data_IF_738619208429
#
_entry.id   IF_738619208429
#
_cell.length_a   1.000
_cell.length_b   1.000
_cell.length_c   1.000
_cell.angle_alpha   90.00
_cell.angle_beta   90.00
_cell.angle_gamma   90.00
#
_symmetry.space_group_name_H-M   'P 1'
#
loop_
_entity.id
_entity.type
_entity.pdbx_description
1 polymer ?
#
# COMPACT_ATOMS: atom_id res chain seq x y z
N UNK A 1 5.82 60.35 6.85
CA UNK A 1 6.18 59.16 6.69
C UNK A 1 5.98 58.22 7.45
N UNK A 2 5.13 57.44 6.83
CA UNK A 2 4.40 55.92 7.87
C UNK A 2 4.35 55.81 9.22
N UNK A 3 3.22 54.96 9.51
CA UNK A 3 2.28 54.20 8.80
C UNK A 3 1.23 54.06 9.40
N UNK A 4 0.40 52.92 8.76
CA UNK A 4 -1.54 52.93 8.58
C UNK A 4 -1.46 52.77 10.51
N UNK A 5 -2.96 51.92 10.71
CA UNK A 5 -3.19 51.48 12.15
C UNK A 5 -4.24 50.07 11.68
N UNK A 6 -4.51 49.43 12.83
CA UNK A 6 -5.02 48.18 13.14
C UNK A 6 -6.32 48.39 12.95
N UNK A 7 -7.05 47.57 12.06
CA UNK A 7 -8.70 47.42 11.88
C UNK A 7 -9.64 46.37 13.12
N UNK A 8 -10.10 47.20 13.43
CA UNK A 8 -11.37 46.33 14.40
C UNK A 8 -12.57 46.72 13.72
N UNK A 9 -13.71 45.78 12.94
CA UNK A 9 -15.00 46.39 12.72
C UNK A 9 -15.61 45.00 13.12
N UNK A 10 -16.92 44.79 13.98
CA UNK A 10 -17.72 43.93 13.80
C UNK A 10 -18.61 44.74 13.44
N UNK A 11 -19.39 44.20 12.70
CA UNK A 11 -21.18 44.25 13.20
C UNK A 11 -22.07 43.23 12.21
N UNK A 12 -23.13 42.91 12.36
CA UNK A 12 -24.09 42.06 11.95
C UNK A 12 -25.30 43.17 10.85
N UNK A 13 -25.99 42.95 9.97
CA UNK A 13 -27.22 42.85 9.60
C UNK A 13 -28.13 43.30 8.39
N UNK A 14 -28.60 42.48 7.17
CA UNK A 14 -29.58 42.56 6.59
C UNK A 14 -30.10 44.16 5.91
N UNK A 15 -30.51 44.44 4.86
CA UNK A 15 -31.29 44.15 3.41
C UNK A 15 -31.14 44.94 2.19
N UNK A 16 -31.34 44.22 1.46
CA UNK A 16 -32.13 44.92 0.25
C UNK A 16 -31.66 46.36 -0.19
N UNK A 17 -31.13 46.14 -1.95
CA UNK A 17 -31.56 46.57 -3.05
C UNK A 17 -30.40 46.31 -4.34
N UNK A 18 -31.45 45.57 -5.38
CA UNK A 18 -31.04 45.85 -6.98
C UNK A 18 -30.01 45.99 -7.54
N UNK A 19 -29.70 45.33 -8.49
CA UNK A 19 -28.42 45.58 -9.09
C UNK A 19 -28.44 44.36 -10.09
N UNK A 20 -28.78 44.02 -11.40
CA UNK A 20 -28.74 42.67 -12.56
C UNK A 20 -27.05 43.11 -12.51
N UNK A 21 -26.58 42.11 -12.57
CA UNK A 21 -24.84 42.37 -12.62
C UNK A 21 -24.87 40.28 -12.71
N UNK A 22 -24.00 40.18 -14.20
CA UNK A 22 -23.85 38.80 -14.49
C UNK A 22 -22.76 38.43 -13.42
N UNK A 23 -23.52 36.90 -13.41
CA UNK A 23 -23.10 35.78 -12.62
C UNK A 23 -21.04 35.57 -13.56
N UNK A 24 -20.53 35.80 -12.63
CA UNK A 24 -19.46 35.42 -12.88
C UNK A 24 -19.39 33.92 -12.12
N UNK A 25 -19.17 32.64 -12.99
CA UNK A 25 -18.68 31.35 -12.07
C UNK A 25 -17.72 31.51 -11.34
N UNK A 26 -17.98 31.06 -9.78
CA UNK A 26 -17.53 31.35 -8.76
C UNK A 26 -17.18 29.65 -8.86
N UNK A 27 -15.64 29.80 -8.96
CA UNK A 27 -14.90 28.58 -9.18
C UNK A 27 -15.57 28.19 -8.00
N UNK A 28 -16.08 26.87 -8.29
CA UNK A 28 -16.26 25.96 -6.92
C UNK A 28 -14.97 25.53 -5.67
N UNK A 29 -14.83 25.83 -4.96
CA UNK A 29 -13.95 25.30 -3.75
C UNK A 29 -13.30 24.34 -4.53
N UNK A 30 -11.69 24.39 -5.15
CA UNK A 30 -11.16 23.04 -5.05
C UNK A 30 -11.52 21.76 -3.93
N UNK A 31 -11.80 20.86 -4.54
CA UNK A 31 -12.30 19.67 -3.58
C UNK A 31 -11.10 20.05 -2.50
N UNK A 32 -11.30 18.94 -1.30
CA UNK A 32 -9.90 19.09 -0.86
C UNK A 32 -9.42 17.73 -1.05
N UNK A 33 -7.81 18.17 -0.71
CA UNK A 33 -6.64 16.99 -1.01
C UNK A 33 -7.51 15.61 -0.83
N UNK A 34 -7.52 14.87 -1.68
CA UNK A 34 -7.57 13.09 -2.09
C UNK A 34 -6.72 12.40 -2.49
N UNK A 35 -6.35 11.33 -1.91
CA UNK A 35 -5.73 10.39 -2.77
C UNK A 35 -6.25 9.31 -2.29
N UNK A 36 -5.46 8.04 -3.32
CA UNK A 36 -6.04 6.95 -3.75
C UNK A 36 -5.03 5.78 -2.76
N UNK A 37 -5.86 5.23 -1.51
CA UNK A 37 -5.75 4.27 -0.85
C UNK A 37 -5.86 2.62 -1.76
N UNK A 38 -4.96 2.14 -1.78
CA UNK A 38 -4.92 0.53 -2.50
C UNK A 38 -5.22 -0.36 -1.61
N UNK A 39 -6.21 -2.08 -1.53
CA UNK A 39 -6.09 -2.75 -0.74
C UNK A 39 -5.63 -4.23 -1.85
N UNK A 40 -4.56 -4.87 -1.72
CA UNK A 40 -4.49 -5.96 -2.24
C UNK A 40 -4.77 -6.81 -1.74
N UNK A 41 -5.37 -7.55 -2.92
CA UNK A 41 -6.56 -8.99 -2.27
C UNK A 41 -5.69 -10.26 -2.88
N UNK A 42 -5.75 -10.99 -1.59
CA UNK A 42 -5.20 -12.46 -1.49
C UNK A 42 -5.38 -13.22 -2.60
N UNK A 43 -4.73 -13.23 -4.05
CA UNK A 43 -5.40 -14.50 -4.55
C UNK A 43 -4.53 -16.56 -4.39
N UNK A 44 -3.63 -15.82 -3.76
CA UNK A 44 -2.56 -17.24 -3.52
C UNK A 44 -3.05 -17.98 -2.75
N UNK A 45 -4.12 -18.17 -1.32
CA UNK A 45 -4.82 -19.24 -1.26
C UNK A 45 -5.85 -19.81 -2.18
N UNK A 46 -6.29 -19.11 -3.46
CA UNK A 46 -7.15 -19.98 -4.38
C UNK A 46 -6.80 -19.96 -5.78
N UNK A 47 -5.12 -19.44 -6.01
CA UNK A 47 -4.37 -20.07 -7.29
C UNK A 47 -4.32 -21.24 -7.17
N UNK A 48 -4.46 -21.50 -8.69
CA UNK A 48 -3.96 -22.97 -9.42
C UNK A 48 -3.61 -22.85 -10.44
N UNK A 49 -3.01 -21.59 -11.29
CA UNK A 49 -1.82 -22.07 -11.87
C UNK A 49 -0.40 -21.31 -11.28
N UNK A 50 0.89 -22.15 -11.36
CA UNK A 50 1.98 -20.64 -11.22
C UNK A 50 2.22 -20.26 -12.34
N UNK A 51 2.69 -18.45 -11.86
CA UNK A 51 2.85 -18.00 -13.46
C UNK A 51 3.96 -18.57 -13.63
N UNK A 52 5.09 -19.31 -12.93
CA UNK A 52 6.33 -19.87 -13.45
C UNK A 52 6.23 -21.37 -14.17
N UNK A 53 5.21 -21.55 -14.07
CA UNK A 53 4.88 -23.17 -14.66
C UNK A 53 4.36 -22.80 -16.51
N UNK A 54 4.31 -23.87 -16.76
CA UNK A 54 4.19 -23.72 -18.94
C UNK A 54 2.27 -23.55 -18.58
N UNK A 55 2.08 -22.74 -19.54
CA UNK A 55 0.65 -22.58 -19.68
C UNK A 55 -0.12 -23.30 -21.22
N UNK A 56 -0.81 -24.41 -20.73
CA UNK A 56 -1.13 -25.04 -22.07
C UNK A 56 -0.41 -25.85 -22.53
N UNK A 57 0.66 -26.51 -21.56
CA UNK A 57 1.09 -27.49 -21.96
C UNK A 57 2.38 -27.45 -23.35
N UNK A 58 2.23 -25.76 -23.26
CA UNK A 58 3.60 -25.21 -24.64
C UNK A 58 4.70 -25.07 -23.69
N UNK A 59 5.66 -25.51 -24.22
CA UNK A 59 7.23 -25.64 -23.40
C UNK A 59 7.33 -23.59 -23.37
N UNK A 60 7.92 -22.78 -22.42
CA UNK A 60 8.12 -22.05 -22.43
C UNK A 60 6.91 -20.87 -22.10
N UNK A 61 5.72 -21.39 -22.37
CA UNK A 61 4.77 -20.49 -22.31
C UNK A 61 4.64 -19.96 -20.89
N UNK A 62 5.02 -18.48 -20.29
CA UNK A 62 4.74 -18.52 -18.99
C UNK A 62 4.54 -17.12 -18.72
N UNK A 63 4.39 -16.76 -17.46
CA UNK A 63 4.53 -15.22 -17.40
C UNK A 63 5.53 -15.36 -15.51
N UNK A 64 6.88 -16.17 -16.12
CA UNK A 64 7.95 -16.06 -15.10
C UNK A 64 8.78 -14.93 -15.71
N UNK A 65 8.64 -14.05 -16.35
CA UNK A 65 9.14 -12.47 -16.70
C UNK A 65 8.50 -11.39 -15.89
N UNK A 66 7.26 -12.10 -15.47
CA UNK A 66 6.03 -10.81 -14.48
C UNK A 66 6.93 -10.15 -13.48
N UNK A 67 7.20 -9.43 -12.74
CA UNK A 67 7.87 -9.31 -11.69
C UNK A 67 6.95 -9.32 -10.60
N UNK A 68 7.69 -10.11 -9.25
CA UNK A 68 6.87 -10.38 -8.30
C UNK A 68 6.65 -9.09 -6.87
N UNK A 69 5.81 -9.05 -5.66
CA UNK A 69 5.90 -8.62 -4.77
C UNK A 69 4.91 -7.19 -5.29
N UNK A 70 4.72 -6.30 -4.29
CA UNK A 70 4.05 -5.13 -4.92
C UNK A 70 4.92 -4.44 -6.15
N UNK A 71 3.76 -3.80 -7.18
CA UNK A 71 4.08 -3.72 -7.93
C UNK A 71 3.20 -2.65 -8.93
N UNK A 72 3.46 -1.67 -9.65
CA UNK A 72 2.75 -0.39 -10.13
C UNK A 72 2.45 -0.76 -11.42
N UNK A 73 1.02 -1.15 -11.60
CA UNK A 73 0.64 -1.78 -13.53
C UNK A 73 -0.45 -0.55 -13.70
N UNK A 74 -0.01 0.47 -14.50
CA UNK A 74 -0.79 1.51 -15.14
C UNK A 74 -1.65 2.25 -13.98
N UNK A 75 -0.30 2.78 -13.18
CA UNK A 75 -0.62 3.99 -12.18
C UNK A 75 -1.84 3.26 -11.06
N UNK A 76 -2.22 1.41 -11.01
CA UNK A 76 -2.51 1.07 -9.26
C UNK A 76 -1.69 0.07 -8.99
N UNK A 77 -1.47 0.10 -7.99
CA UNK A 77 -0.52 -0.65 -7.26
C UNK A 77 -1.42 -2.35 -7.13
N UNK A 78 -0.71 -3.29 -7.55
CA UNK A 78 -0.95 -4.84 -7.33
C UNK A 78 -0.09 -5.99 -6.32
N UNK A 79 0.08 -6.84 -5.67
CA UNK A 79 0.27 -7.85 -5.29
C UNK A 79 0.61 -8.92 -5.76
N UNK A 80 1.79 -8.80 -6.46
CA UNK A 80 1.76 -10.37 -7.83
C UNK A 80 3.15 -11.14 -6.79
N UNK A 81 1.78 -12.38 -6.57
CA UNK A 81 2.56 -13.58 -6.02
C UNK A 81 2.54 -14.70 -6.85
N UNK A 82 3.14 -15.34 -6.38
CA UNK A 82 3.63 -16.73 -7.43
C UNK A 82 2.31 -17.66 -8.34
N UNK A 83 1.40 -17.70 -7.90
CA UNK A 83 0.44 -17.94 -8.37
C UNK A 83 -0.86 -17.07 -8.88
N UNK A 84 -1.58 -17.48 -10.10
CA UNK A 84 -3.06 -17.08 -10.28
C UNK A 84 -3.90 -17.62 -10.36
N UNK A 85 -5.45 -17.54 -11.14
CA UNK A 85 -7.20 -18.02 -10.90
C UNK A 85 -6.55 -18.36 -12.69
N UNK A 86 -6.64 -19.47 -13.19
CA UNK A 86 -7.06 -19.43 -14.33
C UNK A 86 -8.02 -20.67 -14.54
N UNK A 87 -9.45 -19.67 -15.50
CA UNK A 87 -10.79 -20.42 -15.70
C UNK A 87 -10.55 -21.34 -16.96
N UNK A 88 -11.38 -22.39 -16.87
CA UNK A 88 -11.39 -23.20 -18.08
C UNK A 88 -12.06 -22.71 -19.72
N UNK A 89 -11.76 -23.07 -20.64
CA UNK A 89 -12.37 -22.73 -21.75
C UNK A 89 -12.66 -24.22 -22.64
N UNK A 90 -12.94 -24.03 -24.01
CA UNK A 90 -12.74 -25.19 -24.92
C UNK A 90 -11.65 -25.62 -24.95
N UNK A 91 -10.41 -25.05 -24.81
CA UNK A 91 -9.05 -25.09 -24.91
C UNK A 91 -7.69 -25.24 -23.73
N UNK A 92 -8.92 -25.13 -22.66
CA UNK A 92 -8.23 -25.14 -21.67
C UNK A 92 -9.42 -26.08 -20.53
N UNK A 93 -9.66 -27.30 -20.66
CA UNK A 93 -11.07 -27.91 -20.35
C UNK A 93 -10.32 -28.45 -18.65
N UNK A 94 -8.87 -28.35 -18.56
CA UNK A 94 -8.91 -28.93 -17.22
C UNK A 94 -9.10 -28.17 -15.65
N UNK A 95 -9.58 -26.45 -16.31
CA UNK A 95 -9.28 -25.73 -14.98
C UNK A 95 -10.88 -25.60 -14.90
N UNK A 96 -10.95 -24.90 -13.37
CA UNK A 96 -12.84 -24.93 -13.13
C UNK A 96 -13.35 -23.88 -13.89
N UNK A 97 -14.13 -23.82 -14.05
CA UNK A 97 -14.89 -22.74 -14.87
C UNK A 97 -15.10 -21.51 -13.68
N UNK A 98 -15.01 -22.05 -12.20
CA UNK A 98 -15.37 -20.91 -11.60
C UNK A 98 -14.33 -21.34 -10.08
N UNK A 99 -14.32 -19.99 -10.09
CA UNK A 99 -13.33 -19.75 -8.51
C UNK A 99 -14.42 -18.94 -7.68
N UNK A 100 -14.75 -19.35 -6.55
CA UNK A 100 -15.64 -18.47 -5.43
C UNK A 100 -15.16 -18.22 -4.63
N UNK A 101 -15.96 -16.99 -3.85
CA UNK A 101 -15.31 -16.54 -2.55
C UNK A 101 -13.92 -15.59 -2.06
N UNK A 102 -13.50 -15.45 -3.23
CA UNK A 102 -12.12 -14.52 -3.43
C UNK A 102 -12.42 -13.69 -2.26
N UNK A 103 -12.21 -13.22 -1.04
CA UNK A 103 -11.80 -12.52 -0.17
C UNK A 103 -11.81 -10.99 -0.47
N UNK A 104 -12.63 -9.98 -0.32
CA UNK A 104 -12.51 -8.18 -0.35
C UNK A 104 -12.49 -8.25 1.31
N UNK A 105 -13.56 -8.48 2.00
CA UNK A 105 -13.96 -8.07 3.41
C UNK A 105 -13.36 -6.27 3.71
N UNK A 106 -14.24 -5.58 2.37
CA UNK A 106 -13.92 -3.97 3.06
C UNK A 106 -14.45 -3.45 2.07
N UNK A 107 -15.03 -1.90 1.79
CA UNK A 107 -15.45 -1.09 0.77
C UNK A 107 -14.36 -0.15 0.05
N UNK A 108 -14.99 -0.21 -0.82
CA UNK A 108 -14.07 0.34 -1.97
C UNK A 108 -15.13 0.72 -2.83
N UNK A 109 -14.26 2.39 -3.68
CA UNK A 109 -14.82 3.06 -4.11
C UNK A 109 -14.48 2.14 -6.02
N UNK A 110 -13.88 1.21 -6.16
CA UNK A 110 -13.26 0.90 -7.24
C UNK A 110 -12.65 -0.60 -7.05
N UNK A 111 -12.36 -1.59 -7.95
CA UNK A 111 -11.80 -2.42 -8.15
C UNK A 111 -11.02 -2.62 -9.18
N UNK A 112 -9.66 -3.20 -9.32
CA UNK A 112 -8.73 -2.86 -10.86
C UNK A 112 -8.86 -4.36 -10.75
N UNK A 113 -8.68 -4.98 -11.73
CA UNK A 113 -8.35 -6.32 -12.25
C UNK A 113 -7.47 -6.44 -13.19
N UNK A 114 -6.18 -7.09 -13.08
CA UNK A 114 -5.00 -7.56 -13.47
C UNK A 114 -5.12 -8.72 -14.36
N UNK A 115 -5.38 -9.03 -15.75
CA UNK A 115 -5.69 -9.99 -16.27
C UNK A 115 -5.76 -10.08 -17.36
N UNK A 116 -5.86 -11.09 -18.15
CA UNK A 116 -5.47 -11.59 -19.57
C UNK A 116 -6.55 -12.58 -20.19
N UNK A 117 -6.09 -13.42 -21.29
CA UNK A 117 -7.19 -14.50 -21.33
C UNK A 117 -6.40 -15.22 -22.75
N UNK A 118 -6.13 -16.39 -22.94
CA UNK A 118 -5.57 -17.48 -24.02
C UNK A 118 -6.12 -17.72 -24.42
N UNK A 119 -5.90 -17.14 -26.35
CA UNK A 119 -6.65 -17.89 -27.54
C UNK A 119 -7.60 -16.76 -27.98
N UNK A 120 -7.55 -15.71 -28.66
CA UNK A 120 -8.07 -15.17 -29.34
C UNK A 120 -8.13 -15.38 -30.63
N UNK A 121 -9.53 -14.04 -31.72
CA UNK A 121 -9.75 -14.36 -32.87
C UNK A 121 -8.64 -15.26 -34.01
N UNK A 122 -9.04 -15.70 -34.80
CA UNK A 122 -10.08 -15.01 -35.85
C UNK A 122 -11.35 -15.95 -35.63
N UNK A 123 -12.18 -15.82 -34.41
CA UNK A 123 -13.40 -16.32 -34.53
C UNK A 123 -14.15 -15.85 -33.19
N UNK A 124 -14.01 -15.16 -32.48
CA UNK A 124 -14.20 -14.10 -31.22
C UNK A 124 -14.55 -13.00 -31.82
N UNK A 125 -15.97 -12.49 -31.96
CA UNK A 125 -16.24 -10.99 -31.95
C UNK A 125 -15.83 -9.98 -31.04
N UNK A 126 -15.36 -9.25 -31.12
CA UNK A 126 -15.31 -7.62 -29.82
C UNK A 126 -17.03 -8.13 -29.29
N UNK A 127 -16.96 -7.91 -27.66
CA UNK A 127 -18.02 -7.31 -26.98
C UNK A 127 -18.69 -8.78 -26.66
N UNK A 128 -17.98 -9.75 -27.34
CA UNK A 128 -18.53 -11.38 -26.85
C UNK A 128 -18.43 -11.94 -25.39
N UNK A 129 -19.27 -11.64 -24.59
CA UNK A 129 -18.71 -12.63 -23.18
C UNK A 129 -18.10 -13.62 -23.37
N UNK A 130 -16.66 -13.74 -22.20
CA UNK A 130 -16.09 -15.07 -22.38
C UNK A 130 -15.97 -15.36 -20.64
N UNK A 131 -16.57 -14.44 -19.75
CA UNK A 131 -16.90 -14.66 -18.03
C UNK A 131 -17.04 -13.65 -17.94
N UNK A 132 -17.02 -13.54 -16.42
CA UNK A 132 -17.50 -12.35 -15.42
C UNK A 132 -16.56 -12.67 -14.62
N UNK A 133 -16.42 -11.34 -13.58
CA UNK A 133 -16.88 -11.38 -11.78
C UNK A 133 -17.90 -10.87 -11.11
N UNK A 134 -17.84 -11.53 -10.21
CA UNK A 134 -20.09 -11.02 -9.42
C UNK A 134 -19.04 -10.74 -8.02
N UNK A 135 -19.53 -9.61 -8.05
CA UNK A 135 -19.19 -8.75 -6.30
C UNK A 135 -20.18 -9.13 -6.38
N UNK A 136 -20.26 -9.56 -4.43
CA UNK A 136 -20.91 -10.26 -3.05
C UNK A 136 -20.67 -9.27 -2.30
N UNK A 137 -22.02 -7.95 -2.03
CA UNK A 137 -22.21 -7.05 -1.06
C UNK A 137 -21.86 -8.14 0.59
N UNK A 138 -21.91 -7.81 1.79
CA UNK A 138 -21.83 -7.79 2.70
C UNK A 138 -23.94 -7.89 2.93
N UNK A 139 -24.48 -7.80 2.10
CA UNK A 139 -25.98 -7.46 2.92
C UNK A 139 -26.16 -8.42 1.26
N UNK A 140 -25.96 -9.71 0.84
CA UNK A 140 -26.12 -10.45 -0.08
C UNK A 140 -26.49 -10.23 -1.20
N UNK A 141 -26.49 -8.56 -1.86
CA UNK A 141 -26.72 -8.18 -3.19
C UNK A 141 -25.28 -8.18 -3.96
N UNK A 142 -25.42 -8.37 -5.25
CA UNK A 142 -24.64 -8.77 -6.05
C UNK A 142 -24.77 -7.88 -7.48
N UNK A 143 -23.19 -7.29 -7.72
CA UNK A 143 -23.26 -7.01 -9.26
C UNK A 143 -22.62 -7.90 -10.07
N UNK A 144 -22.83 -7.74 -11.19
CA UNK A 144 -21.67 -8.85 -12.19
C UNK A 144 -21.46 -8.03 -13.28
N UNK A 145 -19.98 -7.80 -12.93
CA UNK A 145 -19.02 -7.69 -14.36
C UNK A 145 -18.84 -8.54 -15.48
N UNK A 146 -19.25 -8.14 -16.49
CA UNK A 146 -19.37 -8.87 -17.10
C UNK A 146 -17.73 -9.13 -18.37
N UNK A 147 -16.88 -10.01 -18.98
CA UNK A 147 -15.29 -9.70 -19.05
C UNK A 147 -15.88 -10.29 -20.75
N UNK A 148 -15.84 -8.80 -21.24
CA UNK A 148 -15.95 -9.30 -23.05
C UNK A 148 -14.70 -9.34 -23.92
N UNK A 149 -14.33 -10.26 -24.46
CA UNK A 149 -13.19 -10.30 -25.39
C UNK A 149 -13.58 -8.93 -26.45
N UNK A 150 -12.13 -8.26 -26.44
CA UNK A 150 -11.94 -7.42 -27.61
C UNK A 150 -12.42 -6.08 -26.95
N UNK A 151 -12.85 -5.92 -25.67
CA UNK A 151 -13.76 -4.59 -24.58
C UNK A 151 -12.56 -5.35 -23.74
N UNK A 152 -12.05 -5.98 -22.63
CA UNK A 152 -11.56 -6.14 -21.35
C UNK A 152 -10.17 -6.55 -21.85
N UNK A 153 -10.16 -7.48 -22.44
CA UNK A 153 -9.40 -8.65 -22.75
C UNK A 153 -9.02 -8.65 -24.66
N UNK A 154 -8.04 -9.38 -24.86
CA UNK A 154 -7.58 -9.93 -25.88
C UNK A 154 -6.50 -10.56 -25.93
N UNK A 155 -6.39 -11.41 -26.47
CA UNK A 155 -5.22 -12.56 -26.84
C UNK A 155 -4.41 -11.73 -26.26
N UNK A 156 -3.73 -12.60 -25.13
CA UNK A 156 -2.61 -12.12 -24.29
C UNK A 156 -1.25 -12.08 -25.13
N UNK A 157 -1.39 -12.97 -26.01
CA UNK A 157 -0.01 -12.86 -27.24
C UNK A 157 -0.15 -12.15 -28.28
N UNK A 158 0.50 -11.06 -28.71
CA UNK A 158 0.46 -10.04 -29.50
C UNK A 158 1.60 -10.40 -30.82
N UNK A 159 1.65 -10.37 -31.86
CA UNK A 159 2.05 -9.75 -33.38
C UNK A 159 2.23 -8.37 -32.88
N UNK A 160 2.15 -7.66 -32.37
CA UNK A 160 2.58 -6.23 -32.52
C UNK A 160 1.38 -5.18 -33.43
N UNK A 161 -0.26 -5.90 -34.07
CA UNK A 161 -0.85 -5.34 -34.64
C UNK A 161 -1.74 -4.42 -33.75
N UNK A 162 -1.92 -2.92 -34.19
CA UNK A 162 -3.12 -2.49 -33.04
C UNK A 162 -4.49 -3.23 -33.29
N UNK A 163 -4.64 -4.01 -32.14
CA UNK A 163 -5.48 -5.02 -31.70
C UNK A 163 -5.51 -4.62 -30.09
N UNK A 164 -6.72 -3.06 -29.63
CA UNK A 164 -6.47 -3.09 -28.47
C UNK A 164 -7.58 -3.26 -27.94
N UNK A 165 -8.09 -3.34 -26.46
CA UNK A 165 -8.95 -3.39 -25.70
C UNK A 165 -9.79 -2.02 -25.64
N UNK A 166 -11.05 -1.96 -25.82
CA UNK A 166 -11.89 -0.48 -25.49
C UNK A 166 -12.00 -0.36 -23.83
N UNK A 167 -11.97 -1.00 -23.56
CA UNK A 167 -12.65 -0.75 -21.61
C UNK A 167 -11.33 -1.09 -21.07
N UNK A 168 -9.84 -1.69 -21.14
CA UNK A 168 -9.17 -1.73 -21.07
C UNK A 168 -7.86 -1.02 -20.94
N UNK A 169 -7.10 -1.06 -19.83
CA UNK A 169 -5.43 -0.81 -20.84
C UNK A 169 -4.24 -1.63 -20.71
N UNK A 170 -3.58 -1.68 -21.31
CA UNK A 170 -2.31 -3.12 -21.38
C UNK A 170 -1.58 -1.71 -20.46
N UNK A 171 -1.51 -3.02 -19.24
CA UNK A 171 -0.77 -2.46 -18.10
C UNK A 171 0.76 -3.06 -17.79
N UNK A 172 1.21 -4.30 -18.57
CA UNK A 172 2.27 -4.68 -18.38
C UNK A 172 2.36 -5.82 -20.01
N UNK A 173 3.42 -5.60 -20.46
CA UNK A 173 4.08 -6.40 -21.51
C UNK A 173 5.46 -6.95 -21.36
N UNK A 174 5.98 -8.16 -22.34
CA UNK A 174 6.76 -9.00 -21.75
C UNK A 174 7.53 -9.79 -22.84
N UNK A 175 8.27 -10.97 -22.87
CA UNK A 175 8.27 -11.69 -23.91
C UNK A 175 9.13 -12.88 -22.42
N UNK A 176 8.29 -14.51 -23.28
CA UNK A 176 8.60 -15.63 -22.44
C UNK A 176 9.49 -16.68 -23.40
N UNK A 177 9.93 -17.54 -23.17
CA UNK A 177 10.69 -18.44 -23.89
C UNK A 177 10.19 -19.06 -25.08
N UNK A 178 8.69 -19.18 -24.69
CA UNK A 178 7.86 -19.41 -26.17
C UNK A 178 7.76 -18.19 -27.11
N UNK A 179 8.11 -17.09 -26.82
CA UNK A 179 6.98 -16.33 -27.27
C UNK A 179 8.36 -15.35 -27.86
N UNK A 180 9.47 -15.62 -27.42
CA UNK A 180 10.50 -14.66 -27.82
C UNK A 180 11.12 -14.95 -29.38
N UNK A 181 10.96 -16.50 -30.27
CA UNK A 181 11.00 -17.03 -31.16
C UNK A 181 9.52 -17.98 -31.48
N UNK A 182 8.55 -17.21 -31.32
CA UNK A 182 7.61 -18.31 -32.08
C UNK A 182 7.07 -18.68 -33.75
N UNK A 183 7.97 -19.49 -34.01
CA UNK A 183 8.09 -20.16 -35.69
C UNK A 183 8.88 -19.14 -36.21
N UNK A 184 9.93 -18.48 -35.93
CA UNK A 184 10.83 -17.58 -36.38
C UNK A 184 10.27 -15.97 -36.50
N UNK A 185 9.64 -15.77 -35.28
CA UNK A 185 8.65 -14.25 -35.03
C UNK A 185 8.66 -14.10 -33.85
N UNK A 186 9.27 -12.81 -33.39
CA UNK A 186 9.39 -12.72 -31.67
C UNK A 186 7.25 -12.03 -31.70
N UNK A 187 6.95 -12.51 -30.73
CA UNK A 187 5.55 -12.34 -30.38
C UNK A 187 5.39 -11.81 -28.81
N UNK A 188 5.08 -10.53 -28.89
CA UNK A 188 5.27 -10.05 -27.15
C UNK A 188 3.80 -10.71 -26.68
N UNK A 189 3.88 -10.66 -25.38
CA UNK A 189 2.64 -11.11 -24.09
C UNK A 189 2.04 -9.85 -23.22
N UNK A 190 1.26 -10.08 -23.06
CA UNK A 190 0.69 -8.55 -22.97
C UNK A 190 -0.80 -9.01 -21.94
N UNK A 191 -0.51 -8.35 -20.66
CA UNK A 191 -1.81 -8.03 -19.76
C UNK A 191 -2.53 -6.94 -19.36
N UNK A 192 -3.55 -7.09 -19.16
CA UNK A 192 -4.81 -6.02 -19.15
C UNK A 192 -5.46 -5.48 -17.65
N UNK A 193 -5.53 -3.73 -17.31
CA UNK A 193 -5.87 -3.56 -16.33
C UNK A 193 -7.41 -3.17 -16.35
N UNK A 194 -8.02 -3.98 -16.02
CA UNK A 194 -9.47 -2.84 -15.89
C UNK A 194 -10.18 -2.69 -14.71
N UNK A 195 -10.22 -1.65 -14.90
CA UNK A 195 -10.99 -0.71 -13.52
C UNK A 195 -12.63 -0.94 -13.42
N UNK A 196 -13.00 -1.43 -12.22
CA UNK A 196 -14.79 -0.75 -12.29
C UNK A 196 -14.99 -0.32 -11.11
N UNK A 197 -15.95 0.82 -11.63
CA UNK A 197 -16.77 1.94 -10.88
C UNK A 197 -17.49 1.30 -9.96
N UNK A 198 -17.45 0.73 -8.39
CA UNK A 198 -18.30 0.15 -7.47
C UNK A 198 -19.46 1.49 -7.91
N UNK A 199 -21.11 1.06 -7.80
CA UNK A 199 -21.92 1.92 -8.01
C UNK A 199 -22.51 1.78 -6.42
N UNK A 200 -22.03 1.26 -5.48
CA UNK A 200 -22.54 1.41 -3.73
C UNK A 200 -21.12 1.31 -2.83
N UNK A 201 -20.33 2.11 -3.12
CA UNK A 201 -19.15 2.60 -2.36
C UNK A 201 -18.80 2.55 -1.11
N UNK A 202 -20.44 2.65 -0.31
CA UNK A 202 -20.35 2.72 1.37
C UNK A 202 -20.92 1.16 1.44
N UNK A 203 -21.13 0.42 0.57
CA UNK A 203 -21.54 -1.15 1.01
C UNK A 203 -20.34 -1.72 1.11
N UNK A 204 -19.73 -2.60 2.03
CA UNK A 204 -18.92 -3.61 2.03
C UNK A 204 -18.56 -4.81 1.59
N UNK A 205 -18.06 -4.61 0.62
CA UNK A 205 -18.01 -5.93 -0.47
C UNK A 205 -17.01 -7.49 0.35
N UNK A 206 -17.61 -8.14 0.24
CA UNK A 206 -17.60 -9.14 1.14
C UNK A 206 -16.83 -10.81 -0.11
N UNK A 207 -17.45 -10.42 -1.01
CA UNK A 207 -16.08 -11.22 -1.97
C UNK A 207 -16.51 -11.30 -3.49
N UNK A 208 -15.58 -11.51 -4.34
CA UNK A 208 -15.88 -11.61 -5.37
C UNK A 208 -15.44 -13.45 -6.16
N UNK A 209 -16.75 -13.76 -7.18
CA UNK A 209 -16.37 -14.83 -7.62
C UNK A 209 -15.78 -14.36 -9.03
N UNK A 210 -15.00 -15.55 -9.68
CA UNK A 210 -14.44 -15.10 -10.95
C UNK A 210 -14.99 -16.60 -12.14
N UNK A 211 -15.67 -15.68 -12.74
CA UNK A 211 -16.36 -16.91 -13.38
C UNK A 211 -16.18 -17.16 -14.73
N UNK A 212 -15.78 -18.20 -15.64
CA UNK A 212 -16.03 -18.64 -17.06
C UNK A 212 -17.07 -19.16 -17.54
N UNK A 213 -17.44 -18.52 -18.91
CA UNK A 213 -18.25 -18.89 -19.41
C UNK A 213 -17.91 -20.57 -20.18
N UNK A 214 -16.78 -20.63 -20.34
CA UNK A 214 -16.65 -22.15 -20.94
C UNK A 214 -16.85 -22.12 -22.41
N UNK A 215 -17.88 -21.39 -23.15
CA UNK A 215 -18.58 -22.23 -24.43
C UNK A 215 -17.71 -21.08 -25.23
N UNK A 216 -16.30 -20.60 -25.18
CA UNK A 216 -15.79 -20.10 -26.33
C UNK A 216 -13.84 -20.91 -25.84
N UNK A 217 -13.35 -20.27 -27.10
CA UNK A 217 -11.56 -20.81 -26.79
C UNK A 217 -11.09 -20.31 -26.14
N UNK A 218 -11.81 -18.89 -25.93
CA UNK A 218 -10.76 -18.02 -24.78
C UNK A 218 -10.98 -18.80 -23.11
N UNK A 219 -9.51 -18.41 -22.98
CA UNK A 219 -9.64 -19.13 -21.33
C UNK A 219 -8.82 -17.64 -20.53
N UNK A 220 -10.04 -17.01 -19.77
CA UNK A 220 -9.98 -16.22 -18.45
C UNK A 220 -9.12 -16.37 -17.81
N UNK A 221 -7.55 -15.69 -17.26
CA UNK A 221 -7.08 -15.86 -15.70
C UNK A 221 -6.90 -14.28 -15.29
N UNK A 222 -6.88 -14.67 -13.86
CA UNK A 222 -6.45 -13.07 -13.12
C UNK A 222 -5.31 -13.22 -12.27
N UNK A 223 -4.08 -12.47 -12.85
CA UNK A 223 -3.00 -12.43 -12.13
C UNK A 223 -3.18 -11.85 -10.88
N UNK A 224 -3.96 -10.29 -10.59
CA UNK A 224 -3.87 -9.76 -9.21
C UNK A 224 -5.14 -9.10 -9.31
N UNK A 225 -5.90 -8.95 -7.74
CA UNK A 225 -6.80 -7.84 -7.52
C UNK A 225 -6.43 -6.98 -6.62
N UNK A 226 -7.08 -5.82 -6.90
CA UNK A 226 -6.68 -4.69 -5.94
C UNK A 226 -8.02 -3.98 -5.82
N UNK A 227 -8.33 -3.74 -4.44
CA UNK A 227 -9.79 -2.80 -4.21
C UNK A 227 -8.96 -1.05 -3.59
N UNK A 228 -9.75 -0.05 -4.27
CA UNK A 228 -9.04 1.07 -4.50
C UNK A 228 -10.53 1.77 -3.35
N UNK A 229 -9.64 2.64 -1.93
CA UNK A 229 -10.55 3.68 -2.04
C UNK A 229 -9.89 5.45 -2.07
N UNK A 230 -11.19 5.64 -2.07
CA UNK A 230 -10.25 7.44 -2.19
C UNK A 230 -11.08 8.15 -0.40
N UNK A 231 -9.43 8.55 0.35
CA UNK A 231 -9.16 8.91 1.30
C UNK A 231 -9.61 10.35 1.26
N UNK A 232 -9.93 10.90 1.92
CA UNK A 232 -10.31 12.80 2.35
C UNK A 232 -9.14 12.68 3.03
N UNK A 233 -8.20 13.27 2.50
CA UNK A 233 -7.24 13.93 3.98
C UNK A 233 -7.85 14.54 4.96
N UNK A 234 -8.49 15.62 5.00
CA UNK A 234 -9.55 16.84 5.56
C UNK A 234 -9.70 15.66 6.82
N UNK A 235 -10.67 14.97 6.11
CA UNK A 235 -11.39 13.92 7.25
C UNK A 235 -10.74 13.10 8.16
N UNK A 236 -9.65 12.53 7.86
CA UNK A 236 -8.45 11.70 8.42
C UNK A 236 -7.74 12.92 9.64
N UNK A 237 -7.58 14.15 8.96
CA UNK A 237 -6.67 15.19 9.16
C UNK A 237 -7.40 15.70 10.82
N UNK A 238 -9.03 15.58 10.49
CA UNK A 238 -10.15 16.44 11.67
C UNK A 238 -10.02 15.47 12.18
N UNK A 239 -10.33 13.86 12.25
CA UNK A 239 -10.58 12.75 13.25
C UNK A 239 -9.37 12.76 13.94
N UNK A 240 -8.11 12.72 13.25
CA UNK A 240 -6.87 12.85 14.60
C UNK A 240 -6.18 14.15 15.41
N UNK A 241 -7.27 15.20 14.97
CA UNK A 241 -7.45 16.30 15.33
C UNK A 241 -8.44 16.36 17.04
N UNK A 242 -9.32 15.98 16.43
CA UNK A 242 -10.50 15.25 17.41
C UNK A 242 -9.96 14.64 18.59
N UNK A 243 -8.62 13.92 17.89
CA UNK A 243 -8.52 12.64 18.88
C UNK A 243 -7.01 13.04 19.99
N UNK A 244 -7.08 14.68 19.76
CA UNK A 244 -5.85 15.32 20.51
C UNK A 244 -4.53 14.98 19.97
N UNK A 245 -4.20 14.82 18.65
CA UNK A 245 -3.08 14.88 17.59
C UNK A 245 -2.43 16.15 17.56
N UNK A 246 -1.49 16.41 17.43
CA UNK A 246 -0.88 17.66 16.37
C UNK A 246 -0.56 17.43 15.28
N UNK A 247 -0.49 17.87 14.35
CA UNK A 247 -0.39 17.25 13.18
C UNK A 247 0.79 19.32 12.08
N UNK A 248 1.78 19.00 11.90
CA UNK A 248 2.34 19.43 10.90
C UNK A 248 2.59 19.32 9.66
N UNK A 249 2.03 20.05 8.56
CA UNK A 249 1.75 20.59 7.30
C UNK A 249 3.62 20.85 6.78
N UNK A 250 3.97 20.45 5.95
CA UNK A 250 5.21 20.14 4.95
C UNK A 250 4.96 21.25 3.98
N UNK A 251 5.88 21.76 3.05
CA UNK A 251 6.46 22.99 2.09
C UNK A 251 5.10 22.70 1.34
N UNK A 252 4.81 21.82 0.53
CA UNK A 252 3.66 21.17 -0.20
C UNK A 252 2.57 20.79 0.82
N UNK A 253 1.93 21.41 1.47
CA UNK A 253 0.91 21.79 2.51
C UNK A 253 0.20 20.30 2.47
N UNK A 254 0.82 19.42 2.69
CA UNK A 254 0.66 17.80 2.97
C UNK A 254 1.29 17.33 4.21
N UNK A 255 0.60 16.81 5.05
CA UNK A 255 0.68 16.00 6.62
C UNK A 255 2.97 15.37 6.84
N UNK A 256 2.89 16.77 7.32
CA UNK A 256 4.80 15.41 7.17
C UNK A 256 4.94 14.72 8.91
N UNK A 257 4.42 15.56 9.65
CA UNK A 257 4.76 15.44 10.93
C UNK A 257 3.22 14.74 11.85
N UNK A 258 2.95 13.87 12.32
CA UNK A 258 1.97 13.58 13.22
C UNK A 258 2.57 12.93 14.60
N UNK A 259 2.00 13.96 15.57
CA UNK A 259 2.42 13.97 17.01
C UNK A 259 0.62 13.11 17.89
N UNK A 260 1.06 11.99 18.24
CA UNK A 260 0.24 11.21 19.32
C UNK A 260 0.32 11.11 20.70
N UNK A 261 1.22 12.73 21.08
CA UNK A 261 1.76 12.62 22.48
C UNK A 261 1.33 13.96 22.63
N UNK A 262 0.26 14.38 22.21
CA UNK A 262 -0.11 15.69 22.45
C UNK A 262 0.81 16.69 22.45
N UNK A 263 0.06 18.50 22.85
CA UNK A 263 0.83 19.35 22.89
C UNK A 263 1.29 19.40 24.72
N UNK A 264 2.70 19.24 24.66
CA UNK A 264 2.72 19.59 25.99
C UNK A 264 3.64 18.48 26.69
N UNK A 265 5.10 19.07 27.56
CA UNK A 265 5.25 18.14 28.39
C UNK A 265 4.26 17.42 29.86
N UNK A 266 3.07 17.43 29.21
CA UNK A 266 2.08 16.73 30.25
C UNK A 266 1.78 15.77 30.17
N UNK A 267 2.09 14.37 30.31
CA UNK A 267 1.83 13.42 29.66
C UNK A 267 0.69 12.83 29.96
N UNK A 268 -0.75 13.44 29.55
CA UNK A 268 -1.82 12.57 29.06
C UNK A 268 -1.77 11.93 28.34
N UNK A 269 -1.71 10.49 28.73
CA UNK A 269 -1.64 9.44 27.82
C UNK A 269 -3.06 9.41 27.06
N UNK A 270 -2.91 9.74 26.06
CA UNK A 270 -3.84 9.33 24.76
C UNK A 270 -3.77 7.82 24.45
N UNK A 271 -5.27 7.40 25.23
CA UNK A 271 -5.63 5.96 25.19
C UNK A 271 -6.23 5.36 23.83
N UNK A 272 -6.38 4.62 23.43
CA UNK A 272 -6.50 3.88 22.08
C UNK A 272 -5.69 4.02 20.81
N UNK A 273 -4.53 4.51 21.29
CA UNK A 273 -3.64 4.76 20.54
C UNK A 273 -3.59 4.10 18.72
N UNK A 274 -3.02 2.95 19.06
CA UNK A 274 -3.19 1.64 17.85
C UNK A 274 -4.17 2.25 16.82
N UNK A 275 -5.61 2.73 17.04
CA UNK A 275 -6.30 2.77 15.85
C UNK A 275 -6.07 4.61 15.47
N UNK A 276 -5.39 5.44 16.21
CA UNK A 276 -4.67 6.44 16.30
C UNK A 276 -3.28 6.19 14.62
N UNK A 277 -2.79 5.27 15.33
CA UNK A 277 -1.64 4.77 14.28
C UNK A 277 -2.21 4.85 13.21
N UNK A 278 -3.44 3.71 13.00
CA UNK A 278 -3.69 3.38 11.89
C UNK A 278 -4.24 4.44 11.01
N UNK A 279 -5.15 5.42 11.47
CA UNK A 279 -5.61 6.77 11.21
C UNK A 279 -4.42 7.44 10.23
N UNK A 280 -3.68 7.40 10.88
CA UNK A 280 -1.68 8.24 10.50
C UNK A 280 -1.28 7.23 9.38
N UNK A 281 -1.71 5.99 9.55
CA UNK A 281 -1.15 5.18 7.63
C UNK A 281 -2.21 5.38 6.89
N UNK A 282 -3.34 6.12 6.91
CA UNK A 282 -4.18 6.66 5.82
C UNK A 282 -3.68 8.25 5.27
N UNK A 283 -2.07 8.85 5.96
CA UNK A 283 -1.70 10.09 5.04
C UNK A 283 0.25 9.63 4.83
N UNK A 284 -0.18 9.23 3.59
CA UNK A 284 1.05 8.78 2.97
C UNK A 284 2.09 9.66 2.63
N UNK A 285 2.13 11.01 3.30
CA UNK A 285 3.01 12.04 2.77
C UNK A 285 3.74 12.18 4.39
N UNK A 286 3.36 11.33 5.62
CA UNK A 286 3.78 11.66 6.56
C UNK A 286 5.10 10.61 6.79
N UNK A 287 6.26 11.89 7.26
CA UNK A 287 8.00 11.87 7.54
C UNK A 287 8.07 11.38 9.03
N UNK A 288 6.73 11.63 9.96
CA UNK A 288 7.51 12.45 11.35
C UNK A 288 6.32 11.62 11.99
N UNK A 289 6.30 10.40 13.28
CA UNK A 289 5.53 10.51 14.05
C UNK A 289 6.29 10.48 15.17
N UNK A 290 5.28 10.89 16.10
CA UNK A 290 5.22 11.06 17.58
C UNK A 290 3.94 10.29 18.37
N UNK A 291 5.26 9.24 18.98
CA UNK A 291 3.81 8.21 19.62
C UNK A 291 4.64 7.99 21.14
N UNK A 292 4.72 8.87 21.65
CA UNK A 292 5.78 8.98 22.82
C UNK A 292 4.79 8.73 24.35
N UNK A 293 4.98 7.93 25.59
CA UNK A 293 3.68 7.79 26.43
C UNK A 293 2.55 7.49 26.10
N UNK A 294 2.33 6.77 25.00
CA UNK A 294 1.02 6.23 24.43
C UNK A 294 0.76 5.00 24.86
N UNK A 295 -0.26 3.98 25.18
CA UNK A 295 -1.04 2.64 24.83
C UNK A 295 -0.80 2.32 23.46
N UNK A 296 0.19 2.58 22.64
CA UNK A 296 1.23 2.10 21.84
C UNK A 296 1.43 0.34 21.56
N UNK A 297 1.07 -0.60 21.40
CA UNK A 297 1.36 -1.67 21.37
C UNK A 297 1.56 -2.50 19.88
N UNK A 298 2.14 -3.83 19.74
CA UNK A 298 2.78 -4.05 18.90
C UNK A 298 2.17 -4.17 17.72
N UNK A 299 0.59 -4.91 17.49
CA UNK A 299 -0.16 -4.38 16.80
C UNK A 299 -0.38 -3.22 16.36
N UNK A 300 -0.22 -1.95 16.81
CA UNK A 300 -0.07 -0.70 16.41
C UNK A 300 0.59 -0.53 15.27
N UNK A 301 1.47 -1.63 15.39
CA UNK A 301 3.40 -0.85 14.39
C UNK A 301 2.72 -1.65 12.72
N UNK A 302 1.66 -2.56 13.43
CA UNK A 302 1.78 -3.46 11.71
C UNK A 302 1.20 -2.83 10.57
N UNK A 303 0.39 -1.56 10.94
CA UNK A 303 0.05 -0.66 9.69
C UNK A 303 1.52 0.29 9.23
N UNK A 304 2.52 0.38 10.03
CA UNK A 304 3.24 1.52 9.76
C UNK A 304 3.81 1.56 8.87
N UNK A 305 4.31 0.20 7.82
CA UNK A 305 5.05 -0.09 6.37
C UNK A 305 4.15 0.03 5.63
N UNK A 306 2.40 0.96 5.89
CA UNK A 306 1.92 1.78 4.64
C UNK A 306 2.66 3.03 4.69
N UNK A 307 3.35 3.64 5.29
CA UNK A 307 3.92 4.71 5.54
C UNK A 307 5.41 5.17 4.92
N UNK A 308 5.05 5.42 3.16
CA UNK A 308 6.56 5.02 2.59
C UNK A 308 7.68 6.19 2.84
N UNK A 309 6.90 7.36 2.96
CA UNK A 309 7.87 8.26 3.40
C UNK A 309 9.10 8.30 5.35
N UNK A 310 8.08 7.18 5.71
CA UNK A 310 8.42 7.32 7.23
C UNK A 310 10.06 7.86 7.10
N UNK A 311 10.34 8.62 7.82
CA UNK A 311 12.33 9.07 8.26
C UNK A 311 11.88 8.61 9.94
N UNK A 312 11.13 9.31 10.80
CA UNK A 312 11.60 9.51 11.84
C UNK A 312 10.84 8.90 13.10
N UNK A 313 10.64 7.99 14.09
CA UNK A 313 9.81 7.80 14.77
C UNK A 313 10.35 7.39 16.17
N UNK A 314 9.12 7.84 17.27
CA UNK A 314 9.55 7.98 18.94
C UNK A 314 8.27 6.97 19.37
N UNK A 315 8.82 6.20 19.69
CA UNK A 315 7.79 5.29 20.56
C UNK A 315 8.60 5.15 22.49
N UNK A 316 8.95 6.04 22.54
CA UNK A 316 9.27 6.28 24.20
C UNK A 316 8.21 5.88 24.88
N UNK A 317 8.56 5.27 26.33
CA UNK A 317 7.96 4.55 26.99
C UNK A 317 6.87 4.49 26.59
N UNK A 318 6.37 3.73 25.60
CA UNK A 318 5.35 2.73 25.08
C UNK A 318 5.06 1.11 25.69
N UNK A 319 4.54 0.55 25.08
CA UNK A 319 4.27 -1.02 25.54
C UNK A 319 4.89 -1.91 24.27
N UNK A 320 5.58 -1.42 23.39
CA UNK A 320 6.34 -2.27 21.98
C UNK A 320 7.41 -2.69 22.93
N UNK A 321 7.50 -4.41 22.17
CA UNK A 321 8.50 -5.27 22.66
C UNK A 321 9.30 -5.54 21.27
N UNK A 322 10.24 -6.66 21.49
CA UNK A 322 10.81 -6.78 20.41
C UNK A 322 9.82 -7.91 18.94
N UNK A 323 8.02 -7.67 19.69
CA UNK A 323 7.80 -8.62 18.14
C UNK A 323 7.03 -7.26 17.72
N UNK A 324 6.90 -6.21 18.13
CA UNK A 324 6.76 -4.65 17.67
C UNK A 324 7.89 -4.70 16.68
N UNK A 325 8.67 -4.37 16.89
CA UNK A 325 9.97 -4.29 15.95
C UNK A 325 10.33 -4.96 14.70
N UNK A 326 9.81 -6.51 14.72
CA UNK A 326 9.64 -6.93 13.85
C UNK A 326 8.44 -6.47 12.30
N UNK A 327 7.90 -5.48 12.27
CA UNK A 327 7.19 -5.07 11.89
C UNK A 327 7.67 -3.43 10.98
N UNK A 328 8.66 -3.16 11.71
CA UNK A 328 9.70 -2.01 11.17
C UNK A 328 11.02 -2.43 10.60
N UNK A 329 10.78 -3.80 10.13
CA UNK A 329 12.13 -4.26 9.34
C UNK A 329 12.32 -3.62 8.13
N UNK A 330 11.10 -3.57 7.88
CA UNK A 330 10.80 -3.29 5.90
C UNK A 330 11.04 -1.71 5.83
N UNK A 331 11.01 -0.98 6.47
CA UNK A 331 10.91 0.69 6.88
C UNK A 331 12.53 1.21 6.36
N UNK A 332 12.78 0.78 5.34
CA UNK A 332 14.44 0.58 4.77
C UNK A 332 14.91 2.50 4.89
N UNK A 333 13.67 3.46 4.58
CA UNK A 333 14.22 4.87 5.23
C UNK A 333 13.65 5.07 6.06
N UNK A 334 14.18 4.07 7.44
CA UNK A 334 13.97 5.45 8.53
C UNK A 334 15.44 5.45 9.16
N UNK A 335 15.32 6.71 9.25
CA UNK A 335 16.49 7.09 9.66
C UNK A 335 16.94 7.99 11.46
N UNK A 336 15.77 7.38 12.00
CA UNK A 336 15.67 8.04 13.69
C UNK A 336 14.81 7.10 14.12
N UNK A 337 15.37 6.27 15.22
CA UNK A 337 14.15 5.35 16.07
C UNK A 337 14.16 5.49 17.24
N UNK A 338 13.47 6.09 18.51
CA UNK A 338 13.56 6.04 19.80
C UNK A 338 12.59 5.01 20.19
N UNK A 339 13.36 4.46 21.13
CA UNK A 339 12.32 3.43 22.14
C UNK A 339 13.40 3.39 23.56
N UNK A 340 13.28 4.38 24.09
CA UNK A 340 13.58 4.81 25.52
C UNK A 340 12.51 4.21 25.77
N UNK A 341 12.84 3.29 27.28
CA UNK A 341 12.00 2.71 28.26
C UNK A 341 11.29 1.93 27.51
N UNK A 342 11.54 1.18 26.26
CA UNK A 342 10.59 0.04 26.19
C UNK A 342 11.17 -1.42 26.45
N UNK A 343 10.48 -2.45 26.10
CA UNK A 343 10.51 -3.79 26.20
C UNK A 343 11.21 -4.60 25.66
N UNK A 344 12.24 -3.57 24.88
CA UNK A 344 13.22 -3.98 23.79
C UNK A 344 14.02 -4.89 24.72
N UNK A 345 14.54 -6.32 24.13
CA UNK A 345 15.59 -7.22 24.11
C UNK A 345 16.67 -7.01 23.06
N UNK A 346 17.50 -7.94 23.11
CA UNK A 346 18.71 -8.17 22.03
C UNK A 346 17.68 -9.06 20.81
N UNK A 347 16.79 -9.23 21.65
CA UNK A 347 15.88 -10.37 20.30
C UNK A 347 15.18 -9.25 18.90
N UNK A 348 14.68 -8.15 19.74
CA UNK A 348 14.61 -6.93 19.16
C UNK A 348 15.41 -6.36 17.82
N UNK A 349 16.56 -6.48 18.40
CA UNK A 349 17.48 -5.60 17.51
C UNK A 349 17.92 -6.74 16.37
N UNK A 350 17.60 -7.64 16.24
CA UNK A 350 18.14 -8.54 15.21
C UNK A 350 17.04 -8.13 14.17
N UNK A 351 16.23 -7.45 14.30
CA UNK A 351 14.81 -6.87 13.09
C UNK A 351 15.31 -5.76 12.54
N UNK A 352 16.16 -4.67 13.51
CA UNK A 352 16.58 -3.76 12.76
C UNK A 352 17.79 -3.72 11.60
N UNK A 353 18.77 -4.76 11.94
CA UNK A 353 19.49 -4.80 11.43
C UNK A 353 19.73 -4.60 9.30
N UNK A 354 18.59 -4.23 8.90
CA UNK A 354 17.82 -4.33 7.66
C UNK A 354 17.98 -2.94 7.29
N UNK A 355 17.59 -1.58 8.08
CA UNK A 355 17.59 -0.05 8.42
C UNK A 355 18.98 0.41 8.11
N UNK A 356 19.32 0.33 6.99
CA UNK A 356 20.95 0.87 6.91
C UNK A 356 20.76 2.30 6.62
N UNK A 357 19.45 2.76 6.84
CA UNK A 357 19.62 4.44 6.39
C UNK A 357 19.38 5.06 7.97
N UNK A 358 19.62 4.10 9.17
CA UNK A 358 19.36 4.65 10.55
C UNK A 358 20.43 5.33 11.07
N UNK A 359 20.30 6.28 11.40
CA UNK A 359 21.33 7.70 11.75
C UNK A 359 21.53 7.78 13.25
N UNK A 360 20.35 7.80 13.76
CA UNK A 360 20.03 7.80 15.34
C UNK A 360 18.87 6.22 15.75
N UNK A 361 19.47 5.81 16.85
CA UNK A 361 19.15 4.93 17.67
C UNK A 361 19.01 5.25 18.92
N UNK A 362 18.08 5.57 19.91
CA UNK A 362 17.76 5.49 21.34
C UNK A 362 17.17 4.17 21.63
N UNK A 363 18.02 3.54 22.84
CA UNK A 363 18.11 2.17 23.51
C UNK A 363 17.67 2.37 24.99
N UNK A 364 18.20 3.76 25.24
CA UNK A 364 18.33 4.05 26.80
C UNK A 364 17.53 3.43 27.27
N UNK A 365 17.37 2.68 28.85
CA UNK A 365 16.97 2.23 29.64
C UNK A 365 15.52 1.02 29.25
N UNK A 366 16.33 0.06 28.25
CA UNK A 366 16.08 -1.07 27.55
C UNK A 366 16.39 -2.26 27.76
N UNK A 367 15.87 -3.32 27.98
CA UNK A 367 16.43 -4.59 28.65
C UNK A 367 17.92 -5.29 27.64
N UNK A 368 18.35 -3.91 26.55
CA UNK A 368 19.26 -4.78 25.85
C UNK A 368 20.65 -5.11 26.28
N UNK A 369 21.73 -6.36 25.88
CA UNK A 369 22.89 -6.53 26.27
C UNK A 369 24.37 -6.35 25.13
N UNK A 370 25.34 -6.74 25.81
CA UNK A 370 26.49 -6.87 24.61
C UNK A 370 25.78 -7.52 23.50
N UNK A 371 25.22 -8.93 23.46
CA UNK A 371 24.86 -9.45 22.33
C UNK A 371 23.86 -8.78 21.39
N UNK A 372 23.00 -8.28 21.78
CA UNK A 372 21.88 -7.14 21.21
C UNK A 372 23.25 -6.65 19.75
N UNK A 373 24.06 -5.77 20.22
CA UNK A 373 24.97 -5.03 19.90
C UNK A 373 25.54 -5.73 18.91
N UNK A 374 25.61 -6.90 18.71
CA UNK A 374 25.65 -7.82 17.27
C UNK A 374 25.15 -7.67 15.89
N UNK A 375 24.01 -6.92 16.22
CA UNK A 375 22.55 -6.56 15.00
C UNK A 375 23.14 -5.44 14.58
N UNK A 376 23.67 -4.76 15.14
CA UNK A 376 23.91 -2.97 15.06
C UNK A 376 24.83 -2.57 14.15
N UNK A 377 25.97 -3.82 14.13
CA UNK A 377 26.98 -3.43 13.35
C UNK A 377 26.52 -3.49 11.68
N UNK A 378 25.40 -4.18 11.83
CA UNK A 378 24.99 -4.28 10.41
C UNK A 378 24.19 -2.37 9.74
N UNK A 379 24.10 -1.59 10.60
CA UNK A 379 23.55 0.13 10.69
C UNK A 379 25.18 1.02 10.41
N UNK A 380 25.48 1.03 8.93
CA UNK A 380 26.30 1.22 8.12
C UNK A 380 26.45 2.98 8.65
N UNK A 381 25.41 3.52 8.72
CA UNK A 381 25.17 4.99 8.99
C UNK A 381 24.71 5.54 10.06
N UNK A 382 24.74 4.65 11.28
CA UNK A 382 24.71 5.17 12.53
C UNK A 382 25.67 6.16 13.47
N UNK A 383 25.48 7.47 13.60
CA UNK A 383 25.92 8.73 14.06
C UNK A 383 25.57 8.77 15.36
N UNK A 384 24.63 7.91 16.03
CA UNK A 384 24.00 8.53 17.32
C UNK A 384 23.76 7.68 17.93
N UNK A 385 24.15 7.07 19.36
CA UNK A 385 23.46 5.55 19.74
C UNK A 385 23.26 5.76 21.44
N UNK A 386 21.99 5.70 21.33
CA UNK A 386 22.22 5.96 23.42
C UNK A 386 21.77 4.51 24.33
N UNK A 387 22.71 4.35 24.58
CA UNK A 387 22.50 2.76 25.62
C UNK A 387 22.54 3.33 27.07
N UNK A 388 22.36 4.81 27.89
CA UNK A 388 22.16 4.80 29.23
C UNK A 388 20.94 3.70 29.53
N UNK A 389 21.52 2.81 30.86
CA UNK A 389 20.39 2.78 31.71
C UNK A 389 19.88 0.91 30.90
N UNK A 390 21.03 0.84 30.39
CA UNK A 390 21.19 -0.71 29.08
C UNK A 390 22.09 -1.72 30.25
N UNK A 391 21.98 -2.86 29.98
CA UNK A 391 22.74 -3.88 30.33
C UNK A 391 24.05 -4.22 29.42
N UNK A 392 24.37 -3.17 28.56
CA UNK A 392 25.72 -2.75 27.96
C UNK A 392 26.87 -2.90 28.75
N UNK A 393 27.74 -3.17 28.37
CA UNK A 393 29.52 -3.18 28.97
C UNK A 393 29.72 -2.34 28.20
N UNK A 394 31.28 -1.82 28.64
CA UNK A 394 32.48 -1.33 27.81
C UNK A 394 33.33 -1.87 27.03
N UNK A 395 33.43 -3.57 27.28
CA UNK A 395 33.64 -4.44 26.41
C UNK A 395 32.82 -4.24 25.17
N UNK A 396 31.16 -4.05 24.95
CA UNK A 396 30.36 -4.35 24.16
C UNK A 396 30.11 -3.38 23.19
N UNK A 397 30.79 -1.88 23.75
CA UNK A 397 31.00 -0.99 23.17
C UNK A 397 31.71 -1.14 22.49
N UNK A 398 33.61 -1.60 22.77
CA UNK A 398 34.66 -1.58 22.45
C UNK A 398 34.10 -2.19 20.97
N UNK A 399 33.87 -3.73 21.64
CA UNK A 399 33.50 -4.43 19.79
C UNK A 399 32.57 -3.70 18.47
N UNK A 400 31.83 -2.62 18.94
CA UNK A 400 30.79 -2.64 18.26
C UNK A 400 31.62 -1.05 17.53
N UNK A 401 32.39 -0.38 18.26
CA UNK A 401 33.17 0.61 17.56
C UNK A 401 34.61 0.04 16.99
N UNK A 402 34.53 -0.79 17.19
CA UNK A 402 35.47 -1.82 15.80
C UNK A 402 34.84 -2.42 14.55
N UNK A 403 33.46 -1.92 14.33
CA UNK A 403 32.90 -2.51 13.43
C UNK A 403 32.05 -1.22 12.65
N UNK A 404 31.78 -0.20 13.76
CA UNK A 404 30.99 1.38 13.06
C UNK A 404 31.91 1.89 13.28
N UNK A 405 33.11 2.21 13.41
CA UNK A 405 34.00 3.28 13.47
C UNK A 405 33.69 4.42 14.85
N UNK A 406 34.91 5.08 14.63
CA UNK A 406 34.85 5.82 16.26
C UNK A 406 34.16 7.60 15.60
N UNK A 407 33.16 7.81 14.70
CA UNK A 407 32.33 8.88 14.63
C UNK A 407 31.42 8.05 14.90
N UNK A 408 30.66 7.34 15.25
CA UNK A 408 29.33 6.97 15.89
C UNK A 408 29.62 7.44 17.52
N UNK A 409 28.86 8.76 17.95
CA UNK A 409 28.50 8.89 19.23
C UNK A 409 27.52 8.07 19.82
N UNK A 410 28.65 7.58 21.23
CA UNK A 410 27.66 6.79 21.60
C UNK A 410 27.87 7.05 23.12
N UNK A 411 26.32 7.21 23.65
CA UNK A 411 26.49 7.56 25.35
C UNK A 411 25.87 5.92 25.98
N UNK A 412 26.67 5.88 27.21
CA UNK A 412 26.55 4.35 27.88
C UNK A 412 26.82 5.04 29.05
#
# INVERSE_FOLDING_TARGET
MKSLPAAIVLLLAVSLLGGAGIAAAADEPEGAPTHRSFHQIDLQSQGNQKLSTDFHGYEGNNLKPLPRGLQTMADVEFEIGDKMIQLASKRAPDFPEKVSGIQVGQKADRLHFFHGTGWGSPGLDDGLPIGSYVVRYADETEETIPIEYGRDVRDWWTLGESDPATRAKVAWSGVNDASKDFRGRKVDIRLFLRTWENPHPNKKIATVDFVSRNETISAPFLVALTAETVVDDADVIEKLKQHGAFIELGDNEKVRLVSLSGPGQKAGFLRGVDDNLRLVCELPSVEVVYANFSDITDDGLQSLQKLPRLRWLSLNLTEVSDQGLAHLANLEGLERLRLHGTKISDVGLGHLSKLKNLEVLDLSNTETTDGGLVALKALTSLKDLDLRGTRVTEEGVGKLRESLGDEVEIRQ
#
